data_IF_252260717898
#
_entry.id   IF_252260717898
#
_cell.length_a   1.000
_cell.length_b   1.000
_cell.length_c   1.000
_cell.angle_alpha   90.00
_cell.angle_beta   90.00
_cell.angle_gamma   90.00
#
_symmetry.space_group_name_H-M   'P 1'
#
loop_
_entity.id
_entity.type
_entity.pdbx_description
1 polymer ?
#
# COMPACT_ATOMS: atom_id res chain seq x y z
N UNK A 1 9.13 -19.26 22.58
CA UNK A 1 9.10 -19.80 21.25
C UNK A 1 8.31 -19.15 20.76
N UNK A 2 7.09 -19.46 21.36
CA UNK A 2 5.91 -18.53 20.90
C UNK A 2 5.62 -16.76 20.30
N UNK A 3 6.64 -16.13 21.16
CA UNK A 3 6.99 -14.66 20.57
C UNK A 3 7.58 -14.85 18.88
N UNK A 4 8.66 -16.26 18.93
CA UNK A 4 9.61 -15.72 17.59
C UNK A 4 8.85 -16.02 16.12
N UNK A 5 7.68 -16.90 16.38
CA UNK A 5 6.68 -17.70 15.30
C UNK A 5 5.67 -16.39 15.11
N UNK A 6 5.36 -15.12 16.18
CA UNK A 6 4.47 -14.23 16.06
C UNK A 6 5.37 -12.93 14.97
N UNK A 7 5.99 -12.52 15.33
CA UNK A 7 7.31 -11.69 14.90
C UNK A 7 7.49 -12.27 13.48
N UNK A 8 8.00 -13.95 13.10
CA UNK A 8 7.88 -14.17 11.56
C UNK A 8 6.53 -13.95 11.11
N UNK A 9 5.76 -14.49 12.10
CA UNK A 9 4.09 -14.04 11.02
C UNK A 9 4.27 -12.46 10.84
N UNK A 10 4.31 -11.41 11.36
CA UNK A 10 4.20 -10.16 11.17
C UNK A 10 5.14 -9.83 10.10
N UNK A 11 6.65 -10.14 10.39
CA UNK A 11 7.48 -9.60 9.15
C UNK A 11 6.62 -10.27 7.83
N UNK A 12 6.34 -11.28 7.67
CA UNK A 12 5.71 -12.15 6.30
C UNK A 12 4.09 -11.35 6.40
N UNK A 13 3.48 -10.79 7.13
CA UNK A 13 2.31 -10.04 6.52
C UNK A 13 2.85 -8.95 6.30
N UNK A 14 3.90 -8.24 6.88
CA UNK A 14 4.69 -6.73 6.18
C UNK A 14 5.32 -6.91 5.35
N UNK A 15 5.41 -7.94 4.43
CA UNK A 15 6.53 -8.09 3.52
C UNK A 15 5.91 -8.18 1.96
N UNK A 16 6.13 -6.79 1.49
CA UNK A 16 6.26 -6.53 0.01
C UNK A 16 6.04 -7.54 -0.77
N UNK A 17 7.48 -8.83 -0.78
CA UNK A 17 8.03 -9.65 -1.61
C UNK A 17 8.97 -8.95 -2.55
N UNK A 18 8.55 -7.76 -3.46
CA UNK A 18 9.17 -6.82 -4.15
C UNK A 18 9.59 -6.10 -3.52
N UNK A 19 10.84 -5.57 -3.35
CA UNK A 19 12.02 -3.93 -3.20
C UNK A 19 11.54 -3.23 -4.27
N UNK A 20 11.14 -3.27 -5.54
CA UNK A 20 11.15 -2.31 -6.62
C UNK A 20 9.52 -1.45 -6.17
N UNK A 21 8.79 -2.24 -5.92
CA UNK A 21 7.50 -2.01 -5.31
C UNK A 21 7.42 -0.98 -4.16
N UNK A 22 8.19 -2.06 -3.31
CA UNK A 22 8.22 -0.86 -1.85
C UNK A 22 8.64 -0.04 -1.80
N UNK A 23 9.87 0.42 -2.97
CA UNK A 23 10.61 1.99 -3.23
C UNK A 23 9.52 2.54 -4.22
N UNK A 24 8.79 2.31 -4.89
CA UNK A 24 7.72 3.30 -5.38
C UNK A 24 7.11 3.40 -4.52
N UNK A 25 6.28 2.43 -3.72
CA UNK A 25 5.08 3.14 -2.46
C UNK A 25 6.08 4.03 -1.96
N UNK A 26 6.84 3.89 -1.56
CA UNK A 26 7.76 5.49 -0.19
C UNK A 26 7.52 6.07 -0.87
N UNK A 27 7.71 6.56 -2.83
CA UNK A 27 8.21 7.51 -3.07
C UNK A 27 6.75 8.22 -3.30
N UNK A 28 5.92 7.27 -3.72
CA UNK A 28 4.38 8.22 -3.95
C UNK A 28 3.96 8.82 -2.51
N UNK A 29 4.52 8.15 -1.39
CA UNK A 29 4.13 8.57 -0.46
C UNK A 29 4.98 10.09 0.39
N UNK A 30 6.41 10.06 -0.23
CA UNK A 30 7.23 11.41 0.05
C UNK A 30 6.44 12.51 -1.12
N UNK A 31 5.82 11.98 -2.26
CA UNK A 31 5.33 12.88 -3.01
C UNK A 31 4.33 13.64 -2.45
N UNK A 32 2.83 12.74 -1.95
CA UNK A 32 1.92 13.21 -1.01
C UNK A 32 2.17 14.35 0.10
N UNK A 33 2.82 14.31 0.27
CA UNK A 33 3.97 15.41 1.52
C UNK A 33 4.08 14.37 2.78
N UNK A 34 4.19 13.03 3.26
CA UNK A 34 4.67 12.49 4.29
C UNK A 34 6.00 11.63 4.62
N UNK A 35 6.93 11.73 4.79
CA UNK A 35 7.81 10.98 5.12
C UNK A 35 8.27 9.13 4.39
N UNK A 36 7.86 9.19 3.33
CA UNK A 36 8.34 8.00 2.81
C UNK A 36 8.98 6.79 3.02
N UNK A 37 10.43 7.50 3.82
CA UNK A 37 11.16 6.90 4.01
C UNK A 37 11.25 5.90 5.17
N UNK A 38 10.58 6.26 6.27
CA UNK A 38 10.11 5.91 7.58
C UNK A 38 8.36 5.15 7.84
N UNK A 39 7.63 5.09 6.35
CA UNK A 39 6.70 4.92 6.54
C UNK A 39 6.73 3.53 6.61
N UNK A 40 5.69 2.88 7.84
CA UNK A 40 5.61 1.64 7.91
C UNK A 40 4.31 0.70 6.97
N UNK A 41 4.96 0.18 5.78
CA UNK A 41 3.87 -0.53 5.56
C UNK A 41 3.51 -1.56 5.67
N UNK A 42 2.11 -2.25 5.46
CA UNK A 42 1.10 -3.23 6.56
C UNK A 42 0.36 -3.69 5.34
N UNK A 43 -0.05 -5.38 5.71
CA UNK A 43 -0.99 -5.80 4.89
C UNK A 43 -0.77 -5.91 3.22
N UNK A 44 0.49 -5.42 2.71
CA UNK A 44 0.65 -5.71 1.76
C UNK A 44 0.08 -6.90 0.92
N UNK A 45 -1.07 -7.16 -0.07
CA UNK A 45 -1.54 -8.30 -0.49
C UNK A 45 -2.05 -8.25 -1.84
N UNK A 46 -2.04 -9.25 -2.78
CA UNK A 46 -2.46 -9.66 -3.94
C UNK A 46 -3.56 -9.49 -3.83
N UNK A 47 -4.83 -8.72 -4.63
CA UNK A 47 -6.40 -8.66 -4.40
C UNK A 47 -7.48 -8.45 -6.09
N UNK A 48 -6.13 -8.70 -7.01
CA UNK A 48 -6.63 -8.76 -8.23
C UNK A 48 -5.84 -9.20 -9.06
N UNK A 49 -5.83 -9.98 -10.41
CA UNK A 49 -5.36 -10.48 -11.19
C UNK A 49 -5.89 -11.03 -12.63
N UNK A 50 -4.83 -10.52 -13.85
CA UNK A 50 -4.96 -10.57 -15.32
C UNK A 50 -4.91 -11.99 -15.69
N UNK A 51 -5.00 -13.45 -16.39
CA UNK A 51 -4.42 -14.32 -16.71
C UNK A 51 -4.01 -14.36 -18.32
N UNK A 52 -2.78 -14.44 -18.30
CA UNK A 52 -1.54 -14.55 -17.61
C UNK A 52 -1.35 -13.92 -16.94
N UNK A 53 -0.76 -13.74 -15.54
CA UNK A 53 -0.50 -12.58 -14.44
C UNK A 53 0.01 -11.25 -14.75
N UNK A 54 -0.08 -10.62 -15.56
CA UNK A 54 0.57 -9.86 -16.73
C UNK A 54 -0.07 -7.96 -15.61
N UNK A 55 -1.45 -8.04 -15.10
CA UNK A 55 -1.97 -7.00 -14.24
C UNK A 55 -2.35 -7.60 -13.30
N UNK A 56 -1.51 -7.16 -12.40
CA UNK A 56 -1.71 -7.46 -10.73
C UNK A 56 -2.45 -6.20 -9.81
N UNK A 57 -3.05 -6.29 -9.30
CA UNK A 57 -3.51 -5.54 -8.10
C UNK A 57 -3.53 -5.87 -6.99
N UNK A 58 -2.54 -4.74 -6.49
CA UNK A 58 -2.05 -5.52 -4.47
C UNK A 58 -2.93 -3.98 -3.12
N UNK A 59 -3.28 -4.27 -2.85
CA UNK A 59 -3.68 -3.54 -1.62
C UNK A 59 -2.43 -3.26 -0.21
N UNK A 60 -2.49 -2.43 0.10
CA UNK A 60 -1.68 -2.41 1.31
C UNK A 60 -2.28 -1.14 2.39
N UNK A 61 -1.39 -1.04 3.69
CA UNK A 61 -2.06 0.31 4.83
C UNK A 61 -1.02 0.55 4.84
N UNK A 62 -0.64 1.91 5.25
CA UNK A 62 1.22 2.87 5.51
C UNK A 62 0.42 3.46 6.61
N UNK A 63 1.65 3.37 7.88
CA UNK A 63 1.80 4.54 8.83
C UNK A 63 2.76 5.41 8.57
N UNK A 64 2.43 6.95 8.10
CA UNK A 64 3.48 7.61 7.72
C UNK A 64 3.46 8.83 8.89
N UNK A 65 4.42 9.74 8.97
CA UNK A 65 4.33 10.48 9.39
C UNK A 65 4.28 11.86 8.50
N UNK A 66 3.41 12.74 8.45
CA UNK A 66 3.35 14.13 8.27
C UNK A 66 4.97 15.06 7.77
N UNK A 67 5.13 15.07 6.84
CA UNK A 67 5.83 16.05 6.43
C UNK A 67 5.48 17.61 6.81
N UNK A 68 6.03 18.16 8.14
CA UNK A 68 5.60 19.52 8.60
C UNK A 68 7.27 20.10 8.26
N UNK A 69 6.84 21.55 7.22
CA UNK A 69 8.00 22.10 6.43
C UNK A 69 9.14 22.60 8.00
N UNK A 70 10.44 22.10 7.66
CA UNK A 70 11.28 22.45 8.97
C UNK A 70 11.44 23.49 9.83
N UNK A 71 10.81 24.52 9.32
CA UNK A 71 10.56 25.73 9.91
C UNK A 71 10.09 25.97 11.52
N UNK A 72 8.96 24.59 11.62
CA UNK A 72 8.38 24.72 12.91
C UNK A 72 9.85 24.81 14.27
N UNK A 73 9.75 25.26 15.11
CA UNK A 73 10.47 24.93 15.77
C UNK A 73 11.06 23.78 17.04
N UNK A 74 11.51 23.81 17.94
CA UNK A 74 12.35 22.24 18.29
C UNK A 74 11.26 21.52 18.61
N UNK A 75 10.37 21.75 18.94
CA UNK A 75 8.81 21.26 20.09
C UNK A 75 7.25 20.47 19.23
N UNK A 76 7.82 20.58 18.18
CA UNK A 76 6.72 19.86 17.53
C UNK A 76 6.64 18.65 17.14
N UNK A 77 5.60 18.20 17.78
CA UNK A 77 5.52 16.62 18.26
C UNK A 77 4.83 15.61 16.99
N UNK A 78 5.73 14.49 16.77
CA UNK A 78 5.11 14.56 15.08
C UNK A 78 4.10 13.43 15.05
N UNK A 79 3.50 14.14 14.22
CA UNK A 79 1.89 13.68 13.96
C UNK A 79 2.15 12.30 12.17
N UNK A 80 1.71 11.30 13.13
CA UNK A 80 1.22 10.11 12.05
C UNK A 80 -0.22 9.95 11.74
N UNK A 81 -0.22 9.13 10.16
CA UNK A 81 -1.20 9.18 9.73
C UNK A 81 -1.08 8.29 9.02
N UNK A 82 -2.36 6.91 9.26
CA UNK A 82 -3.04 5.96 8.73
C UNK A 82 -3.47 6.04 7.26
N UNK A 83 -2.92 5.39 6.45
CA UNK A 83 -3.26 5.98 4.62
C UNK A 83 -3.16 4.13 4.45
N UNK A 84 -4.64 4.13 3.46
CA UNK A 84 -4.62 3.55 2.78
C UNK A 84 -4.30 3.22 1.09
N UNK A 85 -3.28 2.22 0.69
CA UNK A 85 -2.83 2.23 -0.44
C UNK A 85 -3.33 1.27 -1.38
N UNK A 86 -3.38 1.42 -3.14
CA UNK A 86 -3.66 0.38 -4.32
C UNK A 86 -2.34 0.36 -5.46
N UNK A 87 -1.39 -0.56 -5.10
CA UNK A 87 -1.17 -1.05 -6.33
C UNK A 87 -1.04 -1.40 -7.20
N UNK A 88 -1.13 -1.21 -8.80
CA UNK A 88 -1.21 -1.25 -10.00
C UNK A 88 -0.20 -1.72 -10.73
N UNK A 89 0.42 -3.20 -10.91
CA UNK A 89 1.52 -3.57 -11.77
C UNK A 89 1.13 -4.57 -12.68
N UNK A 90 1.69 -3.71 -14.50
CA UNK A 90 1.74 -3.68 -15.35
C UNK A 90 3.07 -4.19 -15.91
N UNK A 91 3.41 -5.32 -15.83
CA UNK A 91 4.42 -6.50 -16.07
C UNK A 91 4.96 -6.37 -17.74
N UNK A 92 4.02 -5.95 -18.18
CA UNK A 92 4.23 -5.60 -20.04
C UNK A 92 5.06 -4.51 -20.21
N UNK A 93 4.61 -3.13 -19.48
CA UNK A 93 5.10 -2.20 -19.21
C UNK A 93 5.81 -1.61 -18.40
N UNK A 94 6.33 -2.56 -17.66
CA UNK A 94 7.39 -2.53 -16.55
C UNK A 94 6.76 -1.01 -15.50
N UNK A 95 5.76 -0.93 -15.59
CA UNK A 95 4.94 0.32 -14.96
C UNK A 95 4.03 0.06 -13.86
N UNK A 96 4.52 0.67 -12.67
CA UNK A 96 3.64 0.43 -11.35
C UNK A 96 2.74 1.58 -10.54
N UNK A 97 1.73 1.56 -10.92
CA UNK A 97 0.79 2.96 -10.31
C UNK A 97 0.29 2.66 -9.00
N UNK A 98 0.73 3.69 -8.00
CA UNK A 98 0.81 3.72 -6.67
C UNK A 98 -0.23 4.81 -6.35
N UNK A 99 -1.64 4.43 -6.07
CA UNK A 99 -2.60 5.55 -5.11
C UNK A 99 -2.61 5.42 -3.79
N UNK A 100 -2.79 6.67 -2.76
CA UNK A 100 -2.87 6.81 -1.63
C UNK A 100 -4.44 7.51 -1.39
N UNK A 101 -5.24 6.96 -0.52
CA UNK A 101 -6.51 7.27 0.28
C UNK A 101 -6.35 7.52 1.75
N UNK A 102 -7.07 8.45 2.12
CA UNK A 102 -7.49 8.92 3.63
C UNK A 102 -9.06 7.85 4.19
N UNK A 103 -9.66 7.77 3.33
CA UNK A 103 -10.85 7.11 3.45
C UNK A 103 -11.01 5.22 2.53
N UNK A 104 -11.98 4.44 2.92
CA UNK A 104 -11.90 3.48 2.64
C UNK A 104 -13.34 3.55 1.05
N UNK A 105 -14.35 4.16 0.79
CA UNK A 105 -14.47 4.04 -0.21
C UNK A 105 -14.19 4.74 -1.39
N UNK A 106 -13.14 6.13 -1.40
CA UNK A 106 -12.26 6.18 -2.31
C UNK A 106 -11.61 5.20 -3.14
N UNK A 107 -10.73 4.37 -2.12
CA UNK A 107 -9.91 3.22 -2.49
C UNK A 107 -11.33 1.83 -3.14
N UNK A 108 -12.09 1.73 -2.48
CA UNK A 108 -12.74 0.85 -3.08
C UNK A 108 -13.73 1.45 -4.57
N UNK A 109 -13.83 1.88 -4.69
CA UNK A 109 -14.07 2.63 -5.86
C UNK A 109 -12.94 2.57 -6.70
N UNK A 110 -11.63 3.46 -6.34
CA UNK A 110 -10.56 2.82 -7.37
C UNK A 110 -10.80 1.30 -7.64
N UNK A 111 -10.61 0.65 -6.81
CA UNK A 111 -9.81 -1.26 -6.87
C UNK A 111 -11.37 -1.16 -7.82
N UNK A 112 -12.60 -0.97 -7.89
CA UNK A 112 -13.49 -1.54 -8.43
C UNK A 112 -12.78 -1.00 -9.89
N UNK A 113 -12.65 -0.06 -10.19
CA UNK A 113 -11.50 0.31 -11.31
C UNK A 113 -10.78 -0.15 -12.26
N UNK A 114 -9.64 -0.46 -11.29
CA UNK A 114 -8.87 -1.38 -11.75
C UNK A 114 -8.83 -2.49 -11.61
N UNK A 115 -9.88 -3.28 -11.09
CA UNK A 115 -10.32 -4.81 -11.20
C UNK A 115 -11.17 -4.98 -11.92
N UNK A 116 -11.69 -3.98 -12.80
CA UNK A 116 -12.41 -4.26 -14.10
C UNK A 116 -12.09 -5.33 -14.79
N UNK A 117 -12.53 -6.31 -15.27
CA UNK A 117 -12.08 -7.72 -15.74
C UNK A 117 -10.94 -8.33 -15.46
N UNK A 118 -10.34 -7.73 -13.96
CA UNK A 118 -9.48 -8.88 -13.63
C UNK A 118 -9.89 -9.90 -12.71
N UNK A 119 -9.29 -10.82 -12.23
CA UNK A 119 -9.87 -12.02 -11.42
C UNK A 119 -9.74 -11.48 -10.00
N UNK A 120 -10.67 -11.53 -9.23
CA UNK A 120 -10.80 -11.08 -8.13
C UNK A 120 -10.40 -12.18 -6.82
N UNK A 121 -9.47 -11.98 -5.96
CA UNK A 121 -8.62 -13.03 -5.78
C UNK A 121 -9.27 -13.10 -3.95
N UNK A 122 -9.38 -14.50 -2.78
CA UNK A 122 -10.20 -13.93 -1.52
C UNK A 122 -9.35 -12.51 -0.88
N UNK A 123 -7.83 -12.60 -0.85
CA UNK A 123 -7.88 -10.94 -0.41
C UNK A 123 -8.62 -9.72 -0.64
N UNK A 124 -9.68 -9.62 -1.87
CA UNK A 124 -10.55 -8.61 -1.77
C UNK A 124 -11.63 -8.56 -1.41
N UNK A 125 -11.71 -9.23 0.04
CA UNK A 125 -13.05 -8.86 0.79
C UNK A 125 -12.49 -7.99 1.58
N UNK A 126 -13.69 -6.93 1.66
CA UNK A 126 -14.13 -5.60 2.12
C UNK A 126 -13.58 -4.51 1.09
N UNK A 127 -13.17 -5.02 -0.16
CA UNK A 127 -12.98 -3.96 -1.42
C UNK A 127 -13.41 -4.34 -2.57
N UNK A 128 -14.49 -5.62 -2.35
CA UNK A 128 -15.46 -5.95 -3.85
C UNK A 128 -16.84 -5.78 -3.39
N UNK A 129 -17.68 -4.90 -3.77
CA UNK A 129 -19.32 -5.25 -3.39
C UNK A 129 -19.18 -6.53 -3.94
N UNK A 130 -19.96 -7.39 -3.03
CA UNK A 130 -20.77 -8.43 -3.02
C UNK A 130 -22.15 -8.16 -4.01
#
# INVERSE_FOLDING_TARGET
MIQFIKNLKEKWNNWCGDRDMELVIRQQITARGFYGKTAQLRQVRLVAVQRPGWIQVFRFEATARVATDDNDGPDTTPEYRELLGLVREDMRQDSSIVELFENEDDRREQFANWSDGLICLRGAHGLSRI
#
